data_IF_320045286237
#
_entry.id   IF_320045286237
#
_cell.length_a   1.000
_cell.length_b   1.000
_cell.length_c   1.000
_cell.angle_alpha   90.00
_cell.angle_beta   90.00
_cell.angle_gamma   90.00
#
_symmetry.space_group_name_H-M   'P 1'
#
loop_
_entity.id
_entity.type
_entity.pdbx_description
1 polymer ?
#
# COMPACT_ATOMS: atom_id res chain seq x y z
N UNK A 1 -32.66 -19.93 24.74
CA UNK A 1 -32.86 -18.68 23.70
C UNK A 1 -33.89 -17.91 23.74
N UNK A 2 -33.53 -16.70 25.08
CA UNK A 2 -34.92 -16.46 25.30
C UNK A 2 -36.10 -15.03 24.49
N UNK A 3 -36.66 -15.39 23.80
CA UNK A 3 -37.50 -14.44 22.84
C UNK A 3 -37.64 -13.11 23.61
N UNK A 4 -36.88 -12.17 23.29
CA UNK A 4 -37.57 -10.99 23.72
C UNK A 4 -38.83 -10.45 23.81
N UNK A 5 -40.06 -10.20 24.37
CA UNK A 5 -41.35 -10.24 23.93
C UNK A 5 -42.14 -9.01 23.40
N UNK A 6 -41.00 -7.96 23.32
CA UNK A 6 -41.72 -6.75 22.90
C UNK A 6 -40.57 -5.92 22.06
N UNK A 7 -39.96 -6.44 21.24
CA UNK A 7 -38.70 -5.70 20.39
C UNK A 7 -39.56 -4.48 19.52
N UNK A 8 -39.60 -3.06 20.30
CA UNK A 8 -40.13 -2.35 19.67
C UNK A 8 -38.96 -1.38 18.40
N UNK A 9 -39.44 -1.15 17.39
CA UNK A 9 -38.43 -0.71 16.24
C UNK A 9 -37.88 -0.17 16.52
N UNK A 10 -37.27 1.03 17.36
CA UNK A 10 -36.58 1.70 18.59
C UNK A 10 -35.56 0.98 18.75
N UNK A 11 -35.99 -0.03 19.40
CA UNK A 11 -35.03 -1.50 20.56
C UNK A 11 -34.13 -1.73 19.29
N UNK A 12 -34.94 -2.25 17.88
CA UNK A 12 -34.01 -2.71 16.61
C UNK A 12 -32.68 -1.85 16.61
N UNK A 13 -33.56 -0.37 16.18
CA UNK A 13 -32.43 0.75 15.76
C UNK A 13 -31.18 0.96 17.01
N UNK A 14 -31.45 0.79 18.31
CA UNK A 14 -30.95 0.75 18.84
C UNK A 14 -29.40 -0.38 19.38
N UNK A 15 -30.36 -1.22 19.37
CA UNK A 15 -29.37 -2.75 18.95
C UNK A 15 -28.29 -2.49 17.60
N UNK A 16 -28.65 -2.57 16.44
CA UNK A 16 -27.91 -2.34 14.97
C UNK A 16 -26.59 -0.83 15.41
N UNK A 17 -27.02 0.29 16.00
CA UNK A 17 -26.55 1.20 15.82
C UNK A 17 -25.24 0.91 17.03
N UNK A 18 -25.32 0.24 18.12
CA UNK A 18 -24.73 0.10 19.39
C UNK A 18 -24.04 -0.94 18.67
N UNK A 19 -24.35 -1.92 18.09
CA UNK A 19 -23.45 -2.94 17.43
C UNK A 19 -22.13 -2.42 16.22
N UNK A 20 -22.89 -1.28 15.65
CA UNK A 20 -21.90 -0.77 14.40
C UNK A 20 -20.79 0.23 14.74
N UNK A 21 -21.23 0.72 16.34
CA UNK A 21 -20.40 1.79 16.78
C UNK A 21 -19.37 0.63 17.72
N UNK A 22 -19.61 -0.63 17.85
CA UNK A 22 -18.64 -1.36 18.68
C UNK A 22 -17.70 -2.01 17.72
N UNK A 23 -18.25 -2.24 16.57
CA UNK A 23 -17.65 -2.85 15.12
C UNK A 23 -16.51 -1.30 15.14
N UNK A 24 -17.08 -0.39 14.79
CA UNK A 24 -16.40 1.00 14.09
C UNK A 24 -15.56 1.36 15.39
N UNK A 25 -14.81 0.74 16.60
CA UNK A 25 -14.14 1.28 17.29
C UNK A 25 -13.42 0.15 17.13
N UNK A 26 -13.66 -1.01 17.10
CA UNK A 26 -12.34 -2.07 17.18
C UNK A 26 -11.51 -2.65 15.72
N UNK A 27 -12.10 -1.35 14.72
CA UNK A 27 -11.44 -1.08 13.70
C UNK A 27 -10.71 -0.01 13.28
N UNK A 28 -11.26 0.88 14.39
CA UNK A 28 -10.10 2.18 14.41
C UNK A 28 -9.39 2.64 15.75
N UNK A 29 -9.40 1.52 16.82
CA UNK A 29 -8.56 1.53 17.77
C UNK A 29 -7.89 0.17 18.07
N UNK A 30 -7.46 -0.38 16.21
CA UNK A 30 -6.40 -1.52 16.56
C UNK A 30 -6.48 -2.65 17.49
N UNK A 31 -7.50 -3.51 17.73
CA UNK A 31 -7.45 -4.79 17.95
C UNK A 31 -6.47 -5.75 16.95
N UNK A 32 -5.22 -6.05 17.34
CA UNK A 32 -4.55 -6.71 16.42
C UNK A 32 -4.56 -7.98 16.24
N UNK A 33 -5.69 -8.06 14.62
CA UNK A 33 -5.77 -9.06 14.29
C UNK A 33 -4.40 -9.11 13.59
N UNK A 34 -3.59 -10.19 14.12
CA UNK A 34 -2.15 -10.72 13.64
C UNK A 34 -2.50 -10.72 12.21
N UNK A 35 -2.84 -9.65 11.31
CA UNK A 35 -2.78 -10.10 9.90
C UNK A 35 -1.45 -9.74 9.23
N UNK A 36 -0.33 -11.12 8.50
CA UNK A 36 0.58 -11.29 8.48
C UNK A 36 1.61 -10.07 8.12
N UNK A 37 3.05 -10.45 8.45
CA UNK A 37 4.31 -9.54 8.13
C UNK A 37 4.65 -9.30 6.35
N UNK A 38 3.57 -8.19 6.55
CA UNK A 38 3.45 -7.70 4.98
C UNK A 38 5.14 -7.37 4.56
N UNK A 39 5.80 -8.51 3.77
CA UNK A 39 7.12 -8.54 3.22
C UNK A 39 6.89 -7.09 2.83
N UNK A 40 7.94 -5.86 3.75
CA UNK A 40 7.70 -4.45 3.53
C UNK A 40 8.61 -4.39 2.16
N UNK A 41 7.84 -4.09 0.85
CA UNK A 41 8.13 -3.49 -0.23
C UNK A 41 9.42 -3.13 -0.48
N UNK A 42 10.17 -2.52 -0.73
CA UNK A 42 11.80 -1.64 -0.95
C UNK A 42 11.04 -0.30 -0.76
N UNK A 43 11.26 0.41 -0.01
CA UNK A 43 10.18 1.95 -0.17
C UNK A 43 11.40 2.97 -0.79
N UNK A 44 11.09 3.04 -2.10
CA UNK A 44 11.92 4.63 -2.13
C UNK A 44 11.59 5.99 -1.12
N UNK A 45 12.86 6.32 -0.83
CA UNK A 45 12.64 7.23 0.21
C UNK A 45 12.20 8.25 -1.06
N UNK A 46 12.54 8.65 -2.47
CA UNK A 46 12.35 9.76 -2.94
C UNK A 46 12.38 9.08 -4.32
N UNK A 47 11.25 9.98 -5.70
CA UNK A 47 11.09 9.53 -6.72
C UNK A 47 11.72 10.70 -7.76
N UNK A 48 12.34 11.04 -8.94
CA UNK A 48 12.91 11.84 -9.39
C UNK A 48 11.75 11.40 -11.24
N UNK A 49 11.06 12.35 -11.39
CA UNK A 49 9.94 12.27 -12.72
C UNK A 49 10.67 12.85 -13.67
N UNK A 50 11.37 12.82 -14.65
CA UNK A 50 11.75 13.45 -15.97
C UNK A 50 10.39 13.33 -16.75
N UNK A 51 9.84 14.41 -17.34
CA UNK A 51 8.75 14.19 -18.20
C UNK A 51 9.46 15.09 -19.32
N UNK A 52 9.52 14.19 -20.51
CA UNK A 52 10.38 14.47 -21.94
C UNK A 52 9.30 13.80 -23.16
N UNK A 53 8.80 15.02 -23.86
CA UNK A 53 8.16 15.20 -24.97
C UNK A 53 9.16 14.09 -26.15
N UNK A 54 9.04 12.86 -26.36
CA UNK A 54 9.67 12.00 -27.43
C UNK A 54 10.81 10.78 -26.49
N UNK A 55 10.59 10.39 -25.17
CA UNK A 55 11.57 9.58 -24.79
C UNK A 55 12.78 10.04 -24.30
N UNK A 56 13.40 9.55 -23.59
CA UNK A 56 14.97 9.46 -23.46
C UNK A 56 15.91 9.09 -24.43
N UNK A 57 16.64 9.66 -24.80
CA UNK A 57 17.66 9.44 -25.80
C UNK A 57 18.25 8.26 -25.09
N UNK A 58 19.05 7.44 -25.86
CA UNK A 58 19.25 5.88 -25.06
C UNK A 58 20.70 6.51 -24.55
N UNK A 59 21.95 7.49 -25.11
CA UNK A 59 22.65 8.27 -24.51
C UNK A 59 22.48 8.87 -23.37
N UNK A 60 21.18 9.69 -23.22
CA UNK A 60 20.71 10.16 -22.04
C UNK A 60 20.05 9.14 -20.81
N UNK A 61 20.10 8.02 -21.02
CA UNK A 61 19.95 6.89 -19.73
C UNK A 61 21.19 6.28 -19.21
N UNK A 62 21.02 6.55 -18.06
CA UNK A 62 22.23 5.56 -17.15
C UNK A 62 22.18 4.01 -17.31
N UNK A 63 22.49 3.57 -18.49
CA UNK A 63 22.52 2.27 -19.01
C UNK A 63 23.68 2.03 -19.32
N UNK A 64 24.93 1.49 -18.91
CA UNK A 64 26.35 1.25 -19.46
C UNK A 64 26.35 -0.21 -20.17
N UNK A 65 25.59 -0.66 -20.42
CA UNK A 65 25.42 -1.86 -21.87
C UNK A 65 26.67 -2.57 -21.56
N UNK A 66 27.45 -3.13 -20.44
CA UNK A 66 28.61 -4.03 -20.60
C UNK A 66 28.73 -5.01 -21.71
N UNK A 67 29.70 -5.38 -22.41
CA UNK A 67 29.92 -6.37 -23.27
C UNK A 67 29.37 -6.30 -24.77
N UNK A 68 28.89 -5.03 -24.88
CA UNK A 68 28.30 -4.25 -26.44
C UNK A 68 29.27 -3.55 -27.14
N UNK A 69 29.58 -3.73 -28.14
CA UNK A 69 30.26 -2.47 -29.00
C UNK A 69 30.07 -0.91 -28.85
N UNK A 70 29.02 -0.71 -28.45
CA UNK A 70 28.77 0.78 -28.61
C UNK A 70 28.77 1.14 -26.78
N UNK A 71 29.27 0.26 -25.70
CA UNK A 71 29.30 0.65 -24.37
C UNK A 71 30.24 1.63 -23.70
N UNK A 72 30.25 2.45 -23.14
CA UNK A 72 30.71 3.19 -23.05
C UNK A 72 31.65 2.58 -21.98
N UNK A 73 33.00 3.94 -21.43
CA UNK A 73 33.91 3.10 -20.10
C UNK A 73 33.33 2.86 -18.90
N UNK A 74 32.14 3.01 -18.78
CA UNK A 74 31.62 3.17 -17.30
C UNK A 74 31.11 1.55 -16.76
N UNK A 75 31.12 1.24 -16.05
CA UNK A 75 30.36 -0.21 -15.57
C UNK A 75 29.12 0.47 -14.42
N UNK A 76 28.58 -0.57 -14.32
CA UNK A 76 27.25 -0.20 -12.87
C UNK A 76 28.26 -1.04 -11.99
N UNK A 77 27.45 0.04 -10.71
CA UNK A 77 28.08 0.46 -9.54
C UNK A 77 26.55 -0.80 -8.54
N UNK A 78 26.89 -1.30 -8.11
CA UNK A 78 26.07 -1.67 -6.48
C UNK A 78 25.11 -1.04 -6.03
N UNK A 79 24.15 -0.41 -5.97
CA UNK A 79 22.59 0.43 -6.37
C UNK A 79 21.49 0.04 -5.44
N UNK A 80 22.10 -1.29 -3.86
CA UNK A 80 21.20 -1.69 -3.21
C UNK A 80 22.28 -2.75 -2.21
#
# INVERSE_FOLDING_TARGET
MSRCPNCSRRDFVRLALGASAAAGIGSKFGLPLALGRESRAPKAKSCILFWMQGAQSQIDTWDPKPGTEFGGPFKAIPTA
#
